data_IF_726453265037
#
_entry.id   IF_726453265037
#
_cell.length_a   1.000
_cell.length_b   1.000
_cell.length_c   1.000
_cell.angle_alpha   90.00
_cell.angle_beta   90.00
_cell.angle_gamma   90.00
#
_symmetry.space_group_name_H-M   'P 1'
#
loop_
_entity.id
_entity.type
_entity.pdbx_description
1 polymer ?
#
# COMPACT_ATOMS: atom_id res chain seq x y z
N UNK A 1 16.64 7.97 -27.65
CA UNK A 1 16.75 6.46 -26.85
C UNK A 1 16.89 7.38 -25.79
N UNK A 2 15.88 7.30 -24.95
CA UNK A 2 15.31 7.59 -23.74
C UNK A 2 16.33 6.35 -22.55
N UNK A 3 17.07 6.88 -22.09
CA UNK A 3 17.90 5.49 -20.95
C UNK A 3 17.33 5.81 -20.21
N UNK A 4 15.79 5.20 -20.21
CA UNK A 4 14.69 4.80 -18.64
C UNK A 4 15.41 4.16 -17.81
N UNK A 5 16.25 3.61 -17.19
CA UNK A 5 16.72 2.31 -16.49
C UNK A 5 17.92 2.91 -15.80
N UNK A 6 17.92 3.72 -14.69
CA UNK A 6 19.02 3.88 -13.83
C UNK A 6 18.12 5.17 -12.67
N UNK A 7 17.18 4.92 -12.58
CA UNK A 7 16.69 5.21 -11.37
C UNK A 7 17.05 3.84 -10.16
N UNK A 8 18.06 4.08 -9.11
CA UNK A 8 17.96 2.45 -8.33
C UNK A 8 17.10 2.83 -7.26
N UNK A 9 15.81 2.12 -7.59
CA UNK A 9 14.67 2.51 -6.25
C UNK A 9 15.81 1.91 -5.11
N UNK A 10 16.20 3.01 -4.32
CA UNK A 10 16.38 2.33 -3.06
C UNK A 10 15.77 1.31 -1.98
N UNK A 11 16.14 0.35 -1.88
CA UNK A 11 15.72 -0.92 -1.15
C UNK A 11 14.71 -0.22 0.05
N UNK A 12 13.51 -0.63 0.50
CA UNK A 12 13.28 -0.75 1.84
C UNK A 12 14.34 -0.89 3.13
N UNK A 13 14.35 0.04 3.78
CA UNK A 13 14.97 -0.10 4.66
C UNK A 13 14.63 -1.31 5.72
N UNK A 14 15.89 -2.33 5.65
CA UNK A 14 15.59 -3.44 6.60
C UNK A 14 15.69 -3.40 8.39
N UNK A 15 16.27 -2.31 8.93
CA UNK A 15 16.38 -2.12 9.92
C UNK A 15 15.28 -1.22 11.21
N UNK A 16 15.14 -1.56 11.82
CA UNK A 16 13.65 -0.81 12.36
C UNK A 16 13.86 0.46 13.01
N UNK A 17 15.27 0.66 13.50
CA UNK A 17 15.80 2.11 13.98
C UNK A 17 15.51 3.01 12.80
N UNK A 18 16.08 2.34 11.26
CA UNK A 18 15.82 3.22 10.35
C UNK A 18 14.07 4.00 9.68
N UNK A 19 13.49 2.34 9.79
CA UNK A 19 12.07 2.85 9.66
C UNK A 19 11.50 3.80 10.52
N UNK A 20 12.02 3.85 12.01
CA UNK A 20 11.10 4.59 13.02
C UNK A 20 11.84 5.80 12.69
N UNK A 21 13.23 5.91 12.44
CA UNK A 21 13.69 7.73 11.94
C UNK A 21 13.36 8.34 10.78
N UNK A 22 12.69 7.55 9.62
CA UNK A 22 12.38 7.73 8.89
C UNK A 22 10.56 8.57 8.70
N UNK A 23 10.07 7.24 9.79
CA UNK A 23 8.90 7.85 10.17
C UNK A 23 8.68 9.25 11.61
N UNK A 24 9.52 9.35 11.60
CA UNK A 24 9.99 10.30 12.88
C UNK A 24 9.53 11.57 12.02
N UNK A 25 10.99 11.81 10.67
CA UNK A 25 10.84 12.49 9.61
C UNK A 25 9.44 13.14 9.37
N UNK A 26 8.76 11.76 8.82
CA UNK A 26 7.52 12.44 8.03
C UNK A 26 6.67 12.58 9.06
N UNK A 27 6.46 12.30 10.48
CA UNK A 27 5.80 12.77 11.42
C UNK A 27 5.82 14.11 11.40
N UNK A 28 7.20 14.93 11.18
CA UNK A 28 7.15 16.16 11.35
C UNK A 28 6.84 17.21 10.72
N UNK A 29 7.21 16.48 9.24
CA UNK A 29 7.10 17.30 8.38
C UNK A 29 5.34 17.14 7.10
N UNK A 30 5.20 16.03 7.17
CA UNK A 30 3.73 16.00 6.78
C UNK A 30 2.70 15.08 7.35
N UNK A 31 2.50 15.11 8.70
CA UNK A 31 1.83 14.17 9.55
C UNK A 31 0.65 15.44 9.33
N UNK A 32 0.77 16.46 9.47
CA UNK A 32 -0.01 17.48 9.88
C UNK A 32 -1.12 17.70 8.97
N UNK A 33 -0.89 17.68 7.50
CA UNK A 33 -1.30 17.55 6.35
C UNK A 33 -1.75 16.20 5.25
N UNK A 34 -1.39 15.21 6.28
CA UNK A 34 -1.89 13.91 6.44
C UNK A 34 -3.59 13.98 5.56
N UNK A 35 -4.46 14.34 6.39
CA UNK A 35 -5.93 13.84 6.02
C UNK A 35 -6.48 14.97 4.83
N UNK A 36 -5.96 15.83 4.33
CA UNK A 36 -5.93 16.57 3.27
C UNK A 36 -4.90 15.93 1.73
N UNK A 37 -3.58 15.33 1.95
CA UNK A 37 -2.98 14.74 0.78
C UNK A 37 -3.26 13.29 0.91
N UNK A 38 -3.33 12.24 2.01
CA UNK A 38 -3.26 10.97 1.60
C UNK A 38 -3.89 10.33 0.62
N UNK A 39 -5.13 11.11 0.37
CA UNK A 39 -5.85 10.46 -0.81
C UNK A 39 -5.49 10.84 -1.83
N UNK A 40 -4.39 11.23 -2.23
CA UNK A 40 -3.97 11.53 -3.83
C UNK A 40 -2.50 10.61 -3.90
N UNK A 41 -2.72 9.82 -5.02
CA UNK A 41 -1.71 9.51 -5.52
C UNK A 41 -0.36 10.53 -6.28
N UNK A 42 1.06 10.82 -5.86
CA UNK A 42 1.39 11.51 -6.13
C UNK A 42 2.51 10.74 -6.91
N UNK A 43 2.74 10.00 -6.92
CA UNK A 43 3.78 8.80 -7.79
C UNK A 43 5.03 8.80 -6.74
N UNK A 44 5.71 7.93 -6.97
CA UNK A 44 7.54 7.62 -6.29
C UNK A 44 8.00 9.17 -6.16
N UNK A 45 8.40 9.66 -4.89
CA UNK A 45 8.60 8.46 -4.21
C UNK A 45 7.60 8.84 -2.84
N UNK A 46 5.93 9.31 -3.24
CA UNK A 46 4.74 8.84 -2.18
C UNK A 46 5.50 9.89 -0.51
N UNK A 47 5.58 10.60 -0.57
CA UNK A 47 6.34 11.66 0.32
C UNK A 47 4.85 12.32 1.17
N UNK A 48 3.87 12.12 0.44
CA UNK A 48 2.81 12.34 1.53
C UNK A 48 2.17 11.24 1.89
N UNK A 49 2.62 9.97 2.44
CA UNK A 49 2.44 9.20 2.71
C UNK A 49 3.36 8.60 3.78
N UNK A 50 2.87 7.72 4.60
CA UNK A 50 4.48 7.05 5.69
C UNK A 50 5.28 6.14 5.00
N UNK A 51 4.13 5.31 3.82
CA UNK A 51 4.83 3.97 3.06
C UNK A 51 5.06 3.10 4.29
N UNK A 52 4.65 2.89 5.77
CA UNK A 52 4.40 2.10 6.71
C UNK A 52 4.00 1.00 6.62
N UNK A 53 3.32 0.48 5.33
CA UNK A 53 2.48 -0.61 5.51
C UNK A 53 3.22 -2.24 5.04
N UNK A 54 4.36 -2.03 4.50
CA UNK A 54 5.09 -3.03 4.12
C UNK A 54 5.89 -3.76 6.08
N UNK A 55 6.36 -2.35 6.50
CA UNK A 55 6.86 -3.06 8.02
C UNK A 55 5.60 -3.38 8.84
N UNK A 56 4.55 -3.22 9.11
CA UNK A 56 3.80 -3.79 10.18
C UNK A 56 3.09 -4.92 9.26
N UNK A 57 3.15 -5.16 8.29
CA UNK A 57 2.49 -6.62 7.93
C UNK A 57 3.74 -7.61 8.17
N UNK A 58 4.75 -7.30 8.37
CA UNK A 58 6.10 -7.66 8.70
C UNK A 58 6.19 -7.79 9.93
N UNK A 59 5.61 -7.19 10.87
CA UNK A 59 5.82 -6.92 12.47
C UNK A 59 7.55 -6.58 12.64
N UNK A 60 8.52 -5.91 11.57
CA UNK A 60 8.85 -5.25 11.73
C UNK A 60 9.12 -3.87 13.10
N UNK A 61 7.60 -3.18 12.55
CA UNK A 61 7.46 -1.82 13.56
C UNK A 61 5.88 -2.12 13.98
N UNK A 62 5.66 -2.13 15.27
CA UNK A 62 4.58 -2.68 15.09
C UNK A 62 3.74 -0.85 15.23
N UNK A 63 2.08 -1.25 15.20
CA UNK A 63 0.98 -0.06 15.35
C UNK A 63 1.17 0.69 16.68
N UNK A 64 1.86 0.00 17.95
CA UNK A 64 1.78 0.70 19.20
C UNK A 64 2.82 2.36 18.99
N UNK A 65 4.19 1.47 18.07
CA UNK A 65 5.32 2.09 18.14
C UNK A 65 4.76 3.70 17.11
N UNK A 66 4.52 3.22 15.88
CA UNK A 66 3.55 4.04 15.38
C UNK A 66 3.06 5.42 15.72
N UNK A 67 1.85 4.70 16.60
CA UNK A 67 0.93 5.59 17.31
C UNK A 67 1.54 6.19 18.36
N UNK A 68 2.65 6.25 19.26
CA UNK A 68 3.88 6.78 20.20
C UNK A 68 4.38 7.60 19.45
N UNK A 69 5.17 7.82 18.21
CA UNK A 69 5.97 8.45 17.63
C UNK A 69 4.90 9.36 16.82
N UNK A 70 3.86 8.87 16.23
CA UNK A 70 2.89 10.24 15.63
C UNK A 70 2.23 11.18 16.83
N UNK A 71 1.85 10.80 17.96
CA UNK A 71 1.76 11.32 19.46
C UNK A 71 2.43 12.34 19.90
N UNK A 72 3.79 11.99 19.68
CA UNK A 72 4.77 13.07 20.37
C UNK A 72 5.13 14.63 20.25
N UNK A 73 4.10 14.88 19.06
CA UNK A 73 4.44 16.07 18.59
C UNK A 73 3.07 16.93 17.88
N UNK A 74 2.28 16.27 17.93
CA UNK A 74 0.30 15.64 17.56
C UNK A 74 -0.40 15.59 18.22
N UNK A 75 -1.89 16.46 18.26
CA UNK A 75 -2.72 15.92 19.30
C UNK A 75 -3.63 14.68 18.48
N UNK A 76 -4.17 13.72 19.44
CA UNK A 76 -5.13 13.00 19.02
C UNK A 76 -6.63 13.49 17.82
N UNK A 77 -6.51 14.23 17.97
CA UNK A 77 -7.75 15.11 17.96
C UNK A 77 -7.04 15.77 15.78
N UNK A 78 -5.33 16.28 15.74
CA UNK A 78 -4.99 16.51 14.49
C UNK A 78 -5.07 14.85 13.84
N UNK A 79 -4.50 14.08 15.14
CA UNK A 79 -4.34 12.50 14.05
C UNK A 79 -5.17 11.88 13.21
N UNK A 80 -6.87 12.23 14.09
CA UNK A 80 -7.56 11.50 13.92
C UNK A 80 -7.90 10.29 12.13
N UNK A 81 -7.61 10.84 11.24
CA UNK A 81 -7.32 10.13 9.89
C UNK A 81 -6.38 9.27 9.96
N UNK A 82 -4.86 9.52 10.68
CA UNK A 82 -4.00 9.09 10.45
C UNK A 82 -4.43 7.55 11.09
N UNK A 83 -4.60 7.56 12.29
CA UNK A 83 -5.06 6.60 14.11
C UNK A 83 -6.30 5.56 12.91
N UNK A 84 -7.19 6.19 12.23
CA UNK A 84 -8.20 5.42 11.85
C UNK A 84 -7.70 4.72 10.61
N UNK A 85 -6.67 4.74 10.10
CA UNK A 85 -6.13 4.43 8.65
C UNK A 85 -4.91 3.00 9.45
N UNK A 86 -4.19 3.54 10.92
CA UNK A 86 -3.65 1.98 11.20
C UNK A 86 -4.67 1.08 11.66
N UNK A 87 -5.98 1.34 12.69
CA UNK A 87 -6.65 0.86 12.81
C UNK A 87 -7.69 -0.23 11.92
N UNK A 88 -7.52 0.03 10.77
CA UNK A 88 -8.24 0.08 9.80
C UNK A 88 -7.74 -2.00 9.15
N UNK A 89 -6.58 -1.90 9.46
CA UNK A 89 -5.76 -2.88 9.35
C UNK A 89 -6.08 -4.29 10.23
N UNK A 90 -6.61 -3.59 11.40
CA UNK A 90 -7.04 -4.79 12.27
C UNK A 90 -8.35 -4.70 12.57
N UNK A 91 -8.94 -4.08 11.51
CA UNK A 91 -10.54 -4.33 11.34
C UNK A 91 -10.62 -5.51 9.89
N UNK A 92 -10.07 -4.68 9.33
CA UNK A 92 -10.05 -5.49 7.92
C UNK A 92 -10.02 -7.25 8.16
N UNK A 93 -8.65 -7.27 8.94
CA UNK A 93 -8.30 -9.03 9.54
C UNK A 93 -9.27 -9.47 10.21
N UNK A 94 -9.86 -8.90 11.26
CA UNK A 94 -11.27 -9.32 11.91
C UNK A 94 -12.14 -9.70 11.11
N UNK A 95 -12.49 -8.73 9.96
CA UNK A 95 -13.14 -9.06 9.35
C UNK A 95 -13.92 -10.09 8.22
N UNK A 96 -12.01 -10.35 7.68
CA UNK A 96 -12.22 -11.95 6.98
C UNK A 96 -11.60 -13.14 7.69
N UNK A 97 -11.33 -12.96 9.12
CA UNK A 97 -11.15 -14.10 9.97
C UNK A 97 -12.87 -14.54 10.48
N UNK A 98 -13.85 -13.55 9.90
CA UNK A 98 -15.05 -14.32 10.56
C UNK A 98 -15.89 -14.51 9.24
N UNK A 99 -15.25 -14.53 8.05
CA UNK A 99 -15.73 -14.85 6.61
C UNK A 99 -14.74 -15.84 5.79
N UNK A 100 -15.04 -17.32 6.33
CA UNK A 100 -13.86 -18.20 6.17
C UNK A 100 -14.50 -18.51 4.28
N UNK A 101 -15.75 -18.37 3.77
CA UNK A 101 -15.97 -18.20 2.52
C UNK A 101 -15.66 -17.49 1.29
N UNK A 102 -14.82 -16.86 2.02
CA UNK A 102 -14.26 -15.78 1.12
C UNK A 102 -12.57 -16.02 1.01
N UNK A 103 -12.09 -17.14 2.13
CA UNK A 103 -10.73 -17.63 1.84
C UNK A 103 -10.83 -19.03 1.11
N UNK A 104 -12.13 -19.40 1.06
CA UNK A 104 -12.82 -20.66 0.43
C UNK A 104 -12.39 -20.80 -1.30
N UNK A 105 -13.71 -19.29 -1.69
CA UNK A 105 -13.47 -18.78 -3.00
C UNK A 105 -11.80 -18.41 -3.47
N UNK A 106 -11.31 -17.76 -2.64
CA UNK A 106 -9.79 -17.59 -2.89
C UNK A 106 -8.81 -19.34 -3.00
N UNK A 107 -9.26 -20.49 -2.45
CA UNK A 107 -8.12 -21.58 -2.72
C UNK A 107 -8.74 -21.66 -3.97
N UNK A 108 -10.03 -21.66 -4.50
CA UNK A 108 -10.48 -22.89 -5.26
C UNK A 108 -11.14 -21.54 -6.75
N UNK A 109 -10.67 -20.25 -6.43
CA UNK A 109 -11.00 -19.46 -7.78
C UNK A 109 -9.92 -19.24 -8.41
N UNK A 110 -9.05 -19.40 -8.62
CA UNK A 110 -7.83 -19.78 -9.37
C UNK A 110 -8.27 -19.94 -10.69
N UNK A 111 -8.53 -19.29 -11.93
CA UNK A 111 -8.94 -19.28 -12.87
C UNK A 111 -7.32 -19.32 -14.28
N UNK A 112 -6.28 -18.97 -13.71
CA UNK A 112 -5.37 -18.87 -14.79
C UNK A 112 -5.00 -17.50 -15.30
N UNK A 113 -5.85 -16.80 -14.99
CA UNK A 113 -5.51 -15.63 -15.95
C UNK A 113 -4.41 -14.86 -15.24
N UNK A 114 -3.78 -14.22 -16.44
CA UNK A 114 -2.87 -13.33 -16.04
C UNK A 114 -2.76 -12.09 -16.49
N UNK A 115 -2.06 -11.20 -15.88
CA UNK A 115 -1.96 -9.57 -16.80
C UNK A 115 -1.41 -9.67 -17.71
N UNK A 116 -2.18 -8.70 -19.32
CA UNK A 116 -1.67 -8.61 -20.50
C UNK A 116 -0.28 -7.79 -20.25
N UNK A 117 0.54 -8.24 -21.30
CA UNK A 117 1.47 -7.00 -20.82
C UNK A 117 1.67 -5.32 -21.26
N UNK A 118 0.38 -5.57 -21.79
CA UNK A 118 0.05 -4.04 -21.43
C UNK A 118 -1.52 -3.82 -21.87
N UNK A 119 -2.26 -3.46 -21.21
CA UNK A 119 -3.59 -3.31 -21.08
C UNK A 119 -4.20 -1.84 -22.22
N UNK A 120 -3.18 -0.89 -22.08
CA UNK A 120 -3.96 0.30 -22.84
C UNK A 120 -4.27 1.27 -21.74
N UNK A 121 -4.59 0.76 -20.74
CA UNK A 121 -5.27 2.06 -19.25
C UNK A 121 -3.64 2.58 -18.97
N UNK A 122 -3.36 3.56 -19.34
CA UNK A 122 -1.64 4.49 -18.95
C UNK A 122 -1.47 4.04 -17.32
N UNK A 123 -2.82 4.59 -16.60
CA UNK A 123 -2.60 4.59 -15.24
C UNK A 123 -2.30 3.40 -14.82
N UNK A 124 -3.29 2.41 -15.22
CA UNK A 124 -3.06 0.90 -14.59
C UNK A 124 -1.84 0.37 -15.49
N UNK A 125 -1.25 0.67 -16.37
CA UNK A 125 -0.61 0.09 -16.70
C UNK A 125 0.93 0.76 -16.22
N UNK A 126 1.32 1.97 -15.55
CA UNK A 126 2.17 2.35 -15.16
C UNK A 126 1.81 1.91 -13.39
N UNK A 127 0.52 1.98 -12.80
CA UNK A 127 1.11 1.06 -11.63
C UNK A 127 1.24 -0.24 -11.32
N UNK A 128 1.22 -1.00 -12.34
CA UNK A 128 1.61 -2.52 -12.59
C UNK A 128 3.04 -2.26 -12.85
N UNK A 129 4.27 -1.73 -13.34
CA UNK A 129 5.76 -1.17 -13.79
C UNK A 129 5.44 -0.95 -11.98
N UNK A 130 5.40 0.27 -12.09
CA UNK A 130 5.09 0.53 -10.36
C UNK A 130 5.51 -0.39 -9.15
N UNK A 131 4.14 -1.12 -8.96
CA UNK A 131 4.13 -2.36 -8.21
C UNK A 131 5.29 -3.35 -8.68
N UNK A 132 5.43 -3.43 -9.38
CA UNK A 132 6.77 -4.80 -9.79
C UNK A 132 8.30 -4.72 -9.50
N UNK A 133 8.23 -2.99 -9.71
CA UNK A 133 9.70 -2.45 -9.42
C UNK A 133 9.83 -2.08 -8.04
N UNK A 134 8.89 -1.66 -7.60
CA UNK A 134 9.03 -1.12 -6.25
C UNK A 134 8.68 -2.14 -5.39
N UNK A 135 7.80 -3.06 -5.17
CA UNK A 135 7.29 -3.33 -4.40
C UNK A 135 6.08 -2.76 -3.72
N UNK A 136 5.97 -1.74 -3.97
CA UNK A 136 4.99 -0.53 -3.63
C UNK A 136 3.96 0.16 -3.94
N UNK A 137 2.73 0.19 -3.65
CA UNK A 137 1.92 0.78 -4.79
C UNK A 137 0.88 1.55 -3.43
N UNK A 138 0.67 3.25 -3.97
CA UNK A 138 -0.30 3.87 -2.96
C UNK A 138 -1.46 2.94 -2.89
N UNK A 139 -2.21 3.38 -1.91
CA UNK A 139 -3.50 2.88 -1.06
C UNK A 139 -4.46 2.93 -1.91
N UNK A 140 -4.77 4.07 -2.88
CA UNK A 140 -5.78 4.72 -3.15
C UNK A 140 -5.57 4.27 -4.68
N UNK A 141 -4.42 3.86 -5.20
CA UNK A 141 -4.34 3.53 -6.40
C UNK A 141 -4.11 1.91 -6.42
N UNK A 142 -3.87 0.69 -5.33
CA UNK A 142 -4.82 -0.22 -5.12
C UNK A 142 -6.03 -0.55 -5.14
N UNK A 143 -7.12 0.34 -4.79
CA UNK A 143 -8.42 0.39 -5.21
C UNK A 143 -8.97 0.68 -6.10
N UNK A 144 -7.94 1.38 -7.02
CA UNK A 144 -8.66 1.91 -8.16
C UNK A 144 -8.13 0.94 -9.10
N UNK A 145 -6.69 -0.04 -8.91
CA UNK A 145 -6.09 -1.02 -9.54
C UNK A 145 -6.91 -2.29 -9.86
N UNK A 146 -7.38 -2.44 -8.73
CA UNK A 146 -8.58 -3.76 -8.48
C UNK A 146 -9.79 -3.47 -9.10
N UNK A 147 -10.08 -2.42 -8.78
CA UNK A 147 -11.57 -1.94 -9.68
C UNK A 147 -11.28 -1.88 -11.37
N UNK A 148 -10.71 -2.06 -11.42
CA UNK A 148 -10.02 -1.81 -13.33
C UNK A 148 -9.96 -3.24 -13.23
N UNK A 149 -9.00 -4.20 -12.67
CA UNK A 149 -8.89 -5.30 -12.89
C UNK A 149 -10.13 -6.48 -12.97
N UNK A 150 -10.97 -6.09 -12.10
CA UNK A 150 -12.36 -6.68 -11.84
C UNK A 150 -13.31 -6.27 -12.96
N UNK A 151 -13.60 -5.42 -13.03
CA UNK A 151 -14.79 -4.66 -13.35
C UNK A 151 -14.32 -3.63 -14.88
N UNK A 152 -13.30 -3.38 -15.46
CA UNK A 152 -13.05 -3.01 -16.98
C UNK A 152 -12.47 -4.50 -17.56
N UNK A 153 -11.54 -4.79 -16.73
CA UNK A 153 -10.76 -5.96 -17.69
C UNK A 153 -10.96 -7.42 -17.82
N UNK A 154 -12.61 -7.52 -16.67
CA UNK A 154 -13.32 -8.78 -16.51
C UNK A 154 -12.62 -10.05 -16.11
N UNK A 155 -11.44 -9.47 -15.44
CA UNK A 155 -10.60 -10.95 -14.99
C UNK A 155 -11.18 -10.92 -13.48
N UNK A 156 -10.50 -12.37 -12.99
CA UNK A 156 -11.57 -13.18 -11.66
C UNK A 156 -9.96 -11.76 -10.47
N UNK A 157 -10.46 -11.66 -9.45
CA UNK A 157 -10.39 -11.30 -8.29
C UNK A 157 -9.31 -12.10 -7.61
N UNK A 158 -9.40 -13.50 -8.03
CA UNK A 158 -7.86 -14.39 -7.14
C UNK A 158 -7.13 -14.28 -7.51
N UNK A 159 -6.98 -14.11 -9.25
CA UNK A 159 -6.03 -14.00 -10.33
C UNK A 159 -5.03 -12.28 -9.70
N UNK A 160 -6.19 -11.00 -9.52
CA UNK A 160 -5.50 -9.86 -9.21
C UNK A 160 -5.19 -10.14 -7.65
N UNK A 161 -5.53 -10.76 -6.18
CA UNK A 161 -5.02 -11.04 -5.06
C UNK A 161 -3.53 -11.51 -5.59
N UNK A 162 -3.69 -12.46 -6.24
CA UNK A 162 -2.35 -13.51 -6.20
C UNK A 162 -1.26 -12.58 -7.36
N UNK A 163 -1.55 -11.69 -7.90
CA UNK A 163 -0.53 -10.71 -7.98
C UNK A 163 -0.28 -9.63 -7.12
N UNK A 164 -1.27 -8.95 -6.59
CA UNK A 164 -0.83 -8.12 -5.24
C UNK A 164 -0.02 -9.20 -4.06
N UNK A 165 -0.25 -10.43 -3.90
CA UNK A 165 0.88 -10.92 -2.97
C UNK A 165 1.85 -11.34 -3.43
N UNK A 166 2.50 -11.91 -4.59
CA UNK A 166 3.89 -12.06 -5.31
C UNK A 166 4.16 -10.12 -5.15
N UNK A 167 3.62 -9.37 -5.30
CA UNK A 167 4.39 -8.05 -5.35
C UNK A 167 4.60 -7.08 -4.45
N UNK A 168 4.08 -7.11 -3.37
CA UNK A 168 3.55 -6.73 -2.20
C UNK A 168 4.32 -7.24 -1.13
#
# INVERSE_FOLDING_TARGET
>A
MYDIYHDVHEPFPTKKEQVLNDFRNFSSEHLFSYSKSRNFDMGHPHANVSKLSPYIRRRLVSENEVLQIALEKNSVSSLEKFIQEIFWRTYWRGWLEQRPDVYEEYENGYDGSHLPDKTGIKCFDHWTEELIETGYLHNHARMWYASIWIFTLRKSWVSGANFFIDHL
#
